data_IF_433168705801
#
_entry.id   IF_433168705801
#
_cell.length_a   1.000
_cell.length_b   1.000
_cell.length_c   1.000
_cell.angle_alpha   90.00
_cell.angle_beta   90.00
_cell.angle_gamma   90.00
#
_symmetry.space_group_name_H-M   'P 1'
#
loop_
_entity.id
_entity.type
_entity.pdbx_description
1 polymer ?
#
# COMPACT_ATOMS: atom_id res chain seq x y z
N UNK A 1 5.74 -34.31 -34.90
CA UNK A 1 5.84 -35.09 -33.05
C UNK A 1 7.18 -35.29 -33.11
N UNK A 2 7.79 -35.21 -31.91
CA UNK A 2 9.20 -35.90 -32.07
C UNK A 2 9.03 -36.45 -30.50
N UNK A 3 10.06 -37.58 -30.77
CA UNK A 3 9.74 -38.56 -29.34
C UNK A 3 11.01 -37.83 -28.21
N UNK A 4 11.92 -36.82 -28.30
CA UNK A 4 13.17 -36.42 -27.93
C UNK A 4 13.12 -35.04 -28.00
N UNK A 5 14.62 -34.14 -28.04
CA UNK A 5 14.60 -32.75 -27.82
C UNK A 5 13.95 -32.30 -29.13
N UNK A 6 13.43 -31.49 -29.75
CA UNK A 6 13.52 -30.83 -30.73
C UNK A 6 14.14 -29.38 -30.49
N UNK A 7 15.32 -29.49 -31.53
CA UNK A 7 16.72 -28.49 -31.43
C UNK A 7 16.42 -27.63 -33.05
N UNK A 8 15.84 -26.48 -33.04
CA UNK A 8 15.77 -25.49 -34.46
C UNK A 8 15.95 -24.62 -34.19
N UNK A 9 16.87 -23.27 -35.13
CA UNK A 9 16.95 -22.16 -34.75
C UNK A 9 15.62 -21.27 -34.90
N UNK A 10 14.89 -21.67 -35.53
CA UNK A 10 13.37 -21.20 -35.57
C UNK A 10 12.37 -22.22 -35.84
N UNK A 11 11.48 -21.77 -35.02
CA UNK A 11 10.35 -22.17 -34.95
C UNK A 11 9.13 -21.66 -34.97
N UNK A 12 8.42 -21.83 -36.47
CA UNK A 12 6.90 -21.22 -36.54
C UNK A 12 5.56 -22.26 -36.47
N UNK A 13 5.10 -22.64 -35.37
CA UNK A 13 3.91 -23.52 -35.30
C UNK A 13 2.43 -22.41 -35.67
N UNK A 14 2.29 -23.16 -36.63
CA UNK A 14 0.56 -22.79 -36.84
C UNK A 14 -0.61 -23.48 -36.73
N UNK A 15 0.26 -24.77 -36.56
CA UNK A 15 -0.60 -26.47 -35.85
C UNK A 15 -0.53 -26.91 -34.99
N UNK A 16 0.08 -27.74 -34.62
CA UNK A 16 0.58 -28.52 -33.47
C UNK A 16 1.92 -29.36 -33.27
N UNK A 17 2.55 -28.73 -32.25
CA UNK A 17 4.03 -29.52 -32.23
C UNK A 17 3.76 -30.06 -30.47
N UNK A 18 3.98 -31.45 -30.61
CA UNK A 18 4.56 -32.59 -29.72
C UNK A 18 5.53 -32.72 -29.51
N UNK A 19 6.51 -32.37 -28.37
CA UNK A 19 7.79 -33.16 -28.11
C UNK A 19 7.77 -33.71 -26.90
N UNK A 20 8.91 -35.04 -27.05
CA UNK A 20 8.79 -35.91 -26.08
C UNK A 20 9.52 -35.41 -24.29
N UNK A 21 10.52 -34.64 -24.99
CA UNK A 21 11.78 -33.77 -24.14
C UNK A 21 11.64 -32.46 -24.10
N UNK A 22 12.80 -31.64 -24.68
CA UNK A 22 13.09 -30.50 -24.44
C UNK A 22 12.48 -29.53 -26.21
N UNK A 23 12.52 -28.42 -26.18
CA UNK A 23 12.51 -27.65 -27.57
C UNK A 23 13.22 -26.40 -26.95
N UNK A 24 14.11 -26.73 -27.83
CA UNK A 24 15.21 -25.55 -27.80
C UNK A 24 15.22 -24.53 -29.30
N UNK A 25 15.26 -23.13 -29.43
CA UNK A 25 15.05 -22.32 -30.48
C UNK A 25 15.85 -21.20 -30.27
N UNK A 26 16.05 -20.92 -31.10
CA UNK A 26 17.05 -19.06 -30.78
C UNK A 26 15.04 -18.23 -31.08
N UNK A 27 14.77 -18.42 -32.25
CA UNK A 27 13.37 -17.53 -32.02
C UNK A 27 11.93 -18.76 -32.04
N UNK A 28 11.11 -18.20 -31.46
CA UNK A 28 9.66 -18.82 -31.43
C UNK A 28 8.41 -18.04 -31.50
N UNK A 29 7.91 -18.54 -32.71
CA UNK A 29 6.61 -17.53 -33.61
C UNK A 29 5.33 -19.01 -33.08
N UNK A 30 4.33 -19.39 -32.15
CA UNK A 30 3.47 -20.04 -31.39
C UNK A 30 1.91 -19.32 -32.19
N UNK A 31 1.26 -19.89 -33.02
CA UNK A 31 -0.01 -19.64 -33.18
C UNK A 31 -0.74 -20.67 -32.70
N UNK A 32 -0.43 -21.98 -32.76
CA UNK A 32 -0.83 -23.33 -32.86
C UNK A 32 -0.51 -24.11 -31.19
N UNK A 33 -0.70 -25.11 -30.95
CA UNK A 33 -0.95 -25.56 -29.74
C UNK A 33 1.04 -26.25 -29.88
N UNK A 34 1.84 -25.79 -29.08
CA UNK A 34 2.99 -26.10 -28.55
C UNK A 34 3.00 -26.76 -27.42
N UNK A 35 3.33 -28.22 -26.90
CA UNK A 35 2.96 -29.42 -25.60
C UNK A 35 4.62 -29.87 -25.63
N UNK A 36 5.10 -29.87 -24.80
CA UNK A 36 6.14 -30.67 -24.18
C UNK A 36 6.07 -31.27 -23.00
N UNK A 37 6.61 -32.21 -22.45
CA UNK A 37 7.22 -33.10 -21.40
C UNK A 37 8.30 -32.43 -20.56
N UNK A 38 9.90 -31.59 -21.41
CA UNK A 38 10.70 -30.95 -21.00
C UNK A 38 10.24 -29.59 -21.00
N UNK A 39 11.96 -28.82 -20.82
CA UNK A 39 11.91 -27.26 -21.35
C UNK A 39 11.74 -26.40 -22.82
N UNK A 40 10.77 -25.57 -22.93
CA UNK A 40 11.00 -24.54 -23.33
C UNK A 40 11.69 -23.60 -23.30
N UNK A 41 12.89 -23.30 -24.15
CA UNK A 41 14.24 -22.60 -24.81
C UNK A 41 14.62 -21.65 -25.66
N UNK A 42 13.96 -20.81 -25.52
CA UNK A 42 14.38 -19.76 -26.33
C UNK A 42 15.38 -18.28 -26.51
N UNK A 43 16.95 -18.19 -27.32
CA UNK A 43 17.90 -17.32 -26.83
C UNK A 43 17.63 -16.01 -27.59
N UNK A 44 16.92 -15.53 -28.24
CA UNK A 44 16.16 -14.37 -29.15
C UNK A 44 14.98 -13.54 -29.05
N UNK A 45 14.08 -14.12 -29.20
CA UNK A 45 12.70 -13.98 -29.28
C UNK A 45 11.68 -14.79 -28.96
N UNK A 46 10.47 -14.18 -28.52
CA UNK A 46 9.39 -15.42 -28.31
C UNK A 46 7.52 -14.80 -28.44
N UNK A 47 7.06 -14.98 -28.93
CA UNK A 47 6.09 -14.44 -29.88
C UNK A 47 4.75 -15.65 -29.39
N UNK A 48 3.51 -15.90 -28.70
CA UNK A 48 2.73 -16.87 -28.77
C UNK A 48 1.50 -16.11 -28.49
N UNK A 49 0.99 -16.23 -29.96
CA UNK A 49 -0.84 -16.22 -30.04
C UNK A 49 -1.60 -17.65 -30.19
N UNK A 50 -0.78 -18.72 -29.34
CA UNK A 50 -1.64 -19.75 -29.30
C UNK A 50 -1.49 -20.32 -28.46
N UNK A 51 -1.74 -21.79 -27.84
CA UNK A 51 -0.89 -22.27 -26.58
C UNK A 51 0.10 -23.01 -26.15
N UNK A 52 1.11 -22.88 -25.54
CA UNK A 52 2.17 -23.34 -24.86
C UNK A 52 1.80 -24.12 -23.38
N UNK A 53 2.47 -25.13 -23.25
CA UNK A 53 2.52 -26.01 -22.58
C UNK A 53 3.51 -27.01 -22.19
N UNK A 54 4.45 -26.24 -21.09
CA UNK A 54 5.96 -27.34 -20.82
C UNK A 54 6.25 -27.44 -19.66
N UNK A 55 7.42 -28.01 -19.36
CA UNK A 55 7.98 -27.82 -17.64
C UNK A 55 8.04 -26.32 -17.17
N UNK A 56 9.44 -26.44 -17.74
CA UNK A 56 9.75 -24.85 -17.77
C UNK A 56 9.97 -24.00 -19.20
N UNK A 57 9.56 -22.71 -19.10
CA UNK A 57 9.59 -21.55 -19.93
C UNK A 57 10.85 -20.39 -19.96
N UNK A 58 12.18 -20.45 -20.35
CA UNK A 58 13.29 -19.54 -20.41
C UNK A 58 13.71 -19.60 -21.46
N UNK A 59 13.30 -17.82 -21.75
CA UNK A 59 13.37 -17.09 -22.88
C UNK A 59 14.42 -15.92 -22.43
N UNK A 60 15.58 -16.12 -22.83
CA UNK A 60 16.88 -15.03 -23.14
C UNK A 60 16.51 -14.03 -24.24
N UNK A 61 16.66 -12.99 -24.80
CA UNK A 61 17.08 -11.91 -26.12
C UNK A 61 16.25 -10.68 -25.77
N UNK A 62 15.44 -10.46 -26.74
CA UNK A 62 14.98 -8.56 -27.12
C UNK A 62 13.48 -8.66 -26.19
N UNK A 63 12.52 -9.87 -26.75
CA UNK A 63 11.44 -9.74 -26.44
C UNK A 63 10.44 -10.80 -26.15
N UNK A 64 9.67 -10.74 -25.06
CA UNK A 64 8.86 -11.48 -24.71
C UNK A 64 7.20 -11.71 -24.83
N UNK A 65 6.43 -12.05 -25.72
CA UNK A 65 5.01 -11.63 -25.97
C UNK A 65 3.84 -12.53 -26.09
N UNK A 66 3.59 -12.55 -25.42
CA UNK A 66 2.09 -13.19 -25.41
C UNK A 66 0.47 -12.36 -25.23
N UNK A 67 -0.46 -13.19 -26.36
CA UNK A 67 -1.56 -12.82 -26.66
C UNK A 67 -2.43 -13.75 -26.34
N UNK A 68 -1.57 -15.60 -26.57
CA UNK A 68 -2.51 -16.68 -26.50
C UNK A 68 -2.26 -17.33 -24.95
N UNK A 69 -1.74 -18.17 -24.81
CA UNK A 69 -2.02 -18.86 -23.27
C UNK A 69 -0.95 -19.50 -23.04
N UNK A 70 0.07 -19.68 -22.13
CA UNK A 70 1.35 -20.25 -21.46
C UNK A 70 1.05 -20.71 -20.00
N UNK A 71 1.18 -22.19 -20.03
CA UNK A 71 1.12 -22.61 -18.79
C UNK A 71 2.43 -23.43 -18.61
N UNK A 72 3.32 -23.25 -17.34
CA UNK A 72 4.49 -24.02 -17.21
C UNK A 72 4.73 -23.95 -16.08
N UNK A 73 5.61 -24.85 -15.25
CA UNK A 73 6.07 -24.93 -14.13
C UNK A 73 6.91 -24.02 -13.22
N UNK A 74 7.80 -23.20 -14.49
CA UNK A 74 8.65 -21.69 -14.05
C UNK A 74 8.57 -21.29 -15.11
N UNK A 75 8.38 -20.04 -15.46
CA UNK A 75 8.46 -19.71 -16.28
C UNK A 75 9.73 -17.88 -16.00
N UNK A 76 10.94 -18.18 -16.62
CA UNK A 76 12.01 -17.51 -16.85
C UNK A 76 12.18 -16.59 -18.12
N UNK A 77 12.22 -15.12 -17.57
CA UNK A 77 12.46 -14.20 -19.23
C UNK A 77 13.33 -13.34 -18.86
N UNK A 78 15.02 -13.41 -19.63
CA UNK A 78 15.83 -12.30 -19.49
C UNK A 78 15.81 -11.42 -20.91
N UNK A 79 14.54 -10.40 -21.37
CA UNK A 79 14.60 -9.81 -22.33
C UNK A 79 14.73 -8.28 -22.34
N UNK A 80 14.47 -7.79 -22.93
CA UNK A 80 14.54 -5.95 -22.85
C UNK A 80 13.08 -5.90 -22.40
N UNK A 81 12.02 -6.47 -23.20
CA UNK A 81 10.67 -6.15 -22.68
C UNK A 81 9.65 -7.32 -22.71
N UNK A 82 9.14 -7.54 -22.03
CA UNK A 82 7.46 -8.25 -21.73
C UNK A 82 6.02 -7.61 -21.89
N UNK A 83 5.52 -8.60 -22.82
CA UNK A 83 4.06 -8.04 -23.40
C UNK A 83 3.11 -9.20 -22.91
N UNK A 84 2.09 -9.11 -21.79
CA UNK A 84 1.37 -9.87 -22.08
C UNK A 84 -0.09 -9.43 -22.23
N UNK A 85 -0.28 -9.42 -23.44
CA UNK A 85 -1.90 -9.71 -23.47
C UNK A 85 -2.71 -10.99 -23.67
N UNK A 86 -2.45 -11.77 -23.11
CA UNK A 86 -2.92 -13.43 -22.94
C UNK A 86 -2.99 -13.40 -21.45
N UNK A 87 -3.07 -15.18 -21.59
CA UNK A 87 -2.70 -15.48 -19.89
C UNK A 87 -1.99 -15.90 -19.81
N UNK A 88 -1.24 -16.05 -18.32
CA UNK A 88 0.24 -16.82 -18.40
C UNK A 88 -0.23 -17.60 -16.81
N UNK A 89 0.34 -18.45 -16.95
CA UNK A 89 -0.07 -19.32 -15.72
C UNK A 89 1.45 -20.20 -15.16
N UNK A 90 1.98 -19.80 -14.19
CA UNK A 90 2.73 -20.35 -13.71
C UNK A 90 2.55 -21.72 -12.25
N UNK A 91 3.18 -23.09 -12.31
CA UNK A 91 2.64 -23.55 -10.94
C UNK A 91 3.94 -23.53 -9.77
N UNK A 92 4.67 -23.24 -10.28
CA UNK A 92 5.43 -21.78 -9.56
C UNK A 92 5.80 -20.80 -9.51
N UNK A 93 7.29 -20.51 -10.14
CA UNK A 93 7.56 -19.07 -10.49
C UNK A 93 7.38 -18.18 -11.49
N UNK A 94 7.04 -16.83 -11.56
CA UNK A 94 7.48 -16.20 -13.22
C UNK A 94 8.18 -14.96 -12.58
N UNK A 95 9.63 -15.47 -13.24
CA UNK A 95 10.93 -14.59 -12.71
C UNK A 95 11.28 -13.55 -14.14
N UNK A 96 11.21 -12.26 -14.12
CA UNK A 96 11.24 -11.32 -15.27
C UNK A 96 12.10 -10.60 -14.96
N UNK A 97 13.53 -10.70 -15.78
CA UNK A 97 14.84 -9.81 -15.96
C UNK A 97 14.32 -9.09 -16.75
N UNK A 98 13.27 -7.64 -16.86
CA UNK A 98 13.28 -6.98 -17.71
C UNK A 98 13.13 -5.47 -17.94
N UNK A 99 12.97 -4.73 -18.92
CA UNK A 99 13.53 -3.22 -18.81
C UNK A 99 12.06 -2.63 -18.59
N UNK A 100 10.74 -3.26 -19.49
CA UNK A 100 9.33 -3.09 -19.69
C UNK A 100 8.77 -4.20 -19.11
N UNK A 101 7.82 -4.22 -18.39
CA UNK A 101 6.76 -4.86 -18.42
C UNK A 101 5.26 -4.96 -18.23
N UNK A 102 4.39 -5.09 -19.38
CA UNK A 102 3.25 -4.26 -19.98
C UNK A 102 2.48 -5.93 -19.46
N UNK A 103 1.39 -5.71 -18.72
CA UNK A 103 0.43 -6.46 -18.78
C UNK A 103 -0.96 -5.84 -18.71
N UNK A 104 -1.99 -6.45 -19.53
CA UNK A 104 -2.77 -6.24 -20.04
C UNK A 104 -4.04 -7.22 -19.94
N UNK A 105 -3.85 -8.41 -19.47
CA UNK A 105 -4.84 -9.74 -18.85
C UNK A 105 -3.79 -10.31 -17.90
N UNK A 106 -3.61 -11.39 -18.06
CA UNK A 106 -3.72 -12.12 -16.66
C UNK A 106 -1.92 -12.68 -16.15
N UNK A 107 -1.72 -12.30 -15.01
CA UNK A 107 -0.53 -13.69 -15.46
C UNK A 107 -0.45 -13.90 -13.77
N UNK A 108 -0.64 -15.12 -13.60
CA UNK A 108 -0.52 -15.83 -12.04
C UNK A 108 0.75 -16.60 -12.10
N UNK A 109 0.80 -16.63 -10.63
CA UNK A 109 1.96 -17.48 -10.19
C UNK A 109 1.54 -18.48 -9.04
N UNK A 110 1.79 -19.82 -8.91
CA UNK A 110 1.51 -20.19 -7.10
C UNK A 110 2.03 -19.88 -6.38
N UNK A 111 3.56 -19.36 -6.47
CA UNK A 111 4.41 -19.16 -5.39
C UNK A 111 4.89 -17.67 -5.92
N UNK A 112 5.80 -17.28 -6.27
CA UNK A 112 6.33 -15.50 -6.80
C UNK A 112 6.01 -15.22 -8.07
N UNK A 113 6.16 -13.91 -8.16
CA UNK A 113 6.13 -12.83 -9.79
C UNK A 113 6.87 -11.85 -8.98
N UNK A 114 8.30 -12.05 -9.68
CA UNK A 114 9.33 -11.06 -9.61
C UNK A 114 9.69 -10.08 -11.28
N UNK A 115 9.83 -9.02 -10.54
CA UNK A 115 9.90 -7.64 -11.84
C UNK A 115 10.61 -6.89 -11.39
N UNK A 116 11.31 -6.87 -10.47
CA UNK A 116 12.58 -5.78 -9.88
C UNK A 116 13.38 -4.94 -10.93
N UNK A 117 13.44 -3.53 -10.66
CA UNK A 117 14.14 -3.05 -11.74
C UNK A 117 13.40 -2.32 -13.25
N UNK A 118 12.13 -2.95 -13.21
CA UNK A 118 11.39 -2.50 -14.65
C UNK A 118 10.63 -1.24 -14.19
N UNK A 119 10.20 -0.97 -15.74
CA UNK A 119 8.88 -0.13 -15.77
C UNK A 119 7.67 -0.35 -16.16
N UNK A 120 7.13 -1.09 -15.09
CA UNK A 120 5.60 -1.89 -14.74
C UNK A 120 4.26 -0.95 -15.14
N UNK A 121 3.78 -1.82 -16.74
CA UNK A 121 2.76 -1.10 -16.71
C UNK A 121 1.37 -2.11 -16.45
N UNK A 122 0.60 -2.39 -15.55
CA UNK A 122 -0.29 -3.18 -15.39
C UNK A 122 -1.81 -2.54 -15.41
N UNK A 123 -2.38 -3.30 -16.70
CA UNK A 123 -4.07 -2.47 -16.70
C UNK A 123 -5.07 -4.28 -16.41
N UNK A 124 -4.41 -5.16 -16.47
CA UNK A 124 -5.26 -6.43 -16.41
C UNK A 124 -5.01 -6.95 -15.05
N UNK A 125 -4.85 -8.06 -14.20
CA UNK A 125 -4.64 -8.55 -13.24
C UNK A 125 -2.67 -9.61 -12.98
N UNK A 126 -2.17 -9.09 -11.90
CA UNK A 126 -0.79 -9.69 -11.50
C UNK A 126 -1.47 -10.58 -10.50
N UNK A 127 -1.40 -11.75 -9.98
CA UNK A 127 -1.41 -12.42 -8.69
C UNK A 127 -0.83 -13.62 -8.68
N UNK A 128 -0.56 -13.36 -7.16
CA UNK A 128 0.30 -14.32 -7.12
C UNK A 128 0.01 -14.94 -4.94
N UNK A 129 0.49 -16.55 -4.89
CA UNK A 129 -0.13 -16.46 -3.83
C UNK A 129 0.73 -16.42 -2.45
N UNK A 130 2.28 -16.21 -2.99
CA UNK A 130 3.87 -15.88 -2.51
C UNK A 130 3.63 -14.25 -2.12
N UNK A 131 4.61 -13.71 -3.48
CA UNK A 131 4.95 -12.15 -3.04
C UNK A 131 4.73 -11.96 -4.94
N UNK A 132 4.48 -10.41 -4.61
CA UNK A 132 5.27 -9.86 -5.69
C UNK A 132 6.27 -8.61 -5.40
N UNK A 133 7.22 -8.74 -6.60
CA UNK A 133 8.62 -8.31 -5.99
C UNK A 133 8.50 -7.39 -7.47
N UNK A 134 8.51 -6.00 -7.22
CA UNK A 134 8.71 -4.71 -7.94
C UNK A 134 9.12 -3.59 -7.24
N UNK A 135 10.52 -3.90 -6.45
CA UNK A 135 11.42 -3.16 -6.16
C UNK A 135 12.46 -2.52 -7.06
N UNK A 136 12.95 -1.17 -6.19
CA UNK A 136 13.15 -0.70 -7.44
C UNK A 136 12.98 -0.28 -9.31
N UNK A 137 11.62 -0.42 -9.05
CA UNK A 137 10.83 -0.30 -10.45
C UNK A 137 9.90 1.20 -10.57
N UNK A 138 9.63 1.56 -11.76
CA UNK A 138 8.67 2.49 -11.89
C UNK A 138 7.20 1.76 -12.45
N UNK A 139 6.03 2.25 -11.75
CA UNK A 139 5.07 1.41 -11.25
C UNK A 139 3.70 2.28 -11.63
N UNK A 140 2.80 1.82 -13.15
CA UNK A 140 1.65 2.16 -13.30
C UNK A 140 0.47 1.04 -13.21
N UNK A 141 -0.10 1.13 -12.22
CA UNK A 141 -1.28 0.15 -11.53
C UNK A 141 -2.83 0.49 -12.24
N UNK A 142 -3.30 0.23 -12.65
CA UNK A 142 -4.51 0.94 -13.71
C UNK A 142 -5.98 -0.24 -13.10
N UNK A 143 -5.39 -2.10 -12.81
CA UNK A 143 -6.16 -2.94 -12.32
C UNK A 143 -5.67 -3.86 -11.58
N UNK A 144 -5.72 -5.04 -11.56
CA UNK A 144 -5.29 -5.36 -10.02
C UNK A 144 -3.78 -5.94 -9.46
N UNK A 145 -3.15 -5.57 -8.22
CA UNK A 145 -1.87 -6.57 -8.21
C UNK A 145 -2.87 -7.18 -6.55
N UNK A 146 -2.80 -8.67 -6.81
CA UNK A 146 -3.10 -9.04 -5.91
C UNK A 146 -1.98 -10.69 -4.96
N UNK A 147 -1.47 -10.20 -3.89
CA UNK A 147 -0.45 -11.54 -3.25
C UNK A 147 -0.48 -11.46 -1.89
N UNK A 148 0.32 -12.78 -1.80
CA UNK A 148 0.59 -12.75 -0.06
C UNK A 148 1.22 -11.88 0.26
N UNK A 149 2.05 -11.36 -0.54
CA UNK A 149 3.12 -10.08 0.08
C UNK A 149 3.37 -9.15 -1.70
N UNK A 150 3.10 -8.27 -1.44
CA UNK A 150 3.69 -7.09 -2.35
C UNK A 150 4.56 -6.26 -1.70
N UNK A 151 5.92 -6.44 -2.31
CA UNK A 151 7.15 -5.42 -2.38
C UNK A 151 7.38 -4.35 -3.29
N UNK A 152 7.04 -3.44 -3.04
CA UNK A 152 7.25 -2.21 -3.81
C UNK A 152 8.82 -0.94 -3.09
N UNK A 153 9.57 -2.07 -2.85
CA UNK A 153 10.65 -0.80 -2.18
C UNK A 153 11.47 -0.09 -2.55
N UNK A 154 11.71 1.10 -2.70
CA UNK A 154 12.52 2.05 -3.35
C UNK A 154 11.88 2.21 -4.61
N UNK A 155 10.63 2.34 -4.75
CA UNK A 155 9.73 2.27 -5.84
C UNK A 155 10.47 3.86 -6.80
N UNK A 156 10.78 4.06 -7.68
CA UNK A 156 10.99 5.11 -8.49
C UNK A 156 10.10 6.08 -8.90
N UNK A 157 9.00 5.87 -9.51
CA UNK A 157 7.48 6.19 -9.61
C UNK A 157 6.44 5.07 -8.96
N UNK A 158 5.49 5.87 -8.23
CA UNK A 158 4.12 5.19 -8.29
C UNK A 158 2.91 5.85 -8.20
N UNK A 159 2.17 5.38 -9.42
CA UNK A 159 0.98 5.91 -10.17
C UNK A 159 -0.67 4.44 -9.84
N UNK A 160 -0.14 4.67 -8.69
CA UNK A 160 -2.00 3.43 -8.51
C UNK A 160 -3.11 4.35 -8.59
N UNK A 161 -4.27 3.97 -9.29
CA UNK A 161 -5.31 3.96 -9.57
C UNK A 161 -6.30 2.69 -9.73
N UNK A 162 -5.91 1.72 -9.70
CA UNK A 162 -6.55 0.59 -9.86
C UNK A 162 -6.26 -0.10 -7.99
N UNK A 163 -6.18 -1.15 -8.08
CA UNK A 163 -5.88 -1.91 -6.44
C UNK A 163 -4.77 -2.65 -6.60
N UNK A 164 -4.15 -2.38 -5.24
CA UNK A 164 -2.93 -3.27 -4.78
C UNK A 164 -3.37 -3.86 -3.39
N UNK A 165 -3.35 -5.09 -3.44
CA UNK A 165 -4.25 -6.03 -2.27
C UNK A 165 -3.11 -6.78 -1.76
N UNK A 166 -2.60 -7.09 -0.89
CA UNK A 166 -1.91 -8.26 0.32
C UNK A 166 -1.87 -8.51 1.54
N UNK A 167 -1.71 -9.57 2.03
CA UNK A 167 -1.39 -9.42 3.18
C UNK A 167 -0.34 -8.80 4.03
N UNK A 168 1.07 -9.13 3.20
CA UNK A 168 1.29 -7.67 4.08
C UNK A 168 1.72 -6.89 2.39
N UNK A 169 1.40 -5.65 2.54
CA UNK A 169 1.62 -4.55 1.75
C UNK A 169 3.01 -3.68 2.03
N UNK A 170 4.02 -3.61 1.11
CA UNK A 170 5.15 -2.67 1.38
C UNK A 170 5.57 -1.79 0.50
N UNK A 171 5.17 -0.37 0.56
CA UNK A 171 5.64 0.61 -0.60
C UNK A 171 6.62 1.37 0.60
N UNK A 172 7.73 1.98 -0.27
CA UNK A 172 9.07 2.66 0.12
C UNK A 172 9.43 3.63 -1.38
N UNK A 173 9.63 4.81 -1.04
CA UNK A 173 10.14 5.30 -1.95
C UNK A 173 10.72 7.11 -1.28
N UNK A 174 11.69 7.76 -2.05
CA UNK A 174 12.10 9.09 -1.46
C UNK A 174 11.32 10.30 -2.11
N UNK A 175 10.82 9.47 -3.41
CA UNK A 175 9.98 10.63 -3.10
C UNK A 175 8.28 11.37 -3.08
N UNK A 176 8.16 11.91 -3.19
CA UNK A 176 6.29 12.23 -2.95
C UNK A 176 5.75 11.41 -3.45
N UNK A 177 4.49 11.08 -2.79
CA UNK A 177 3.55 9.96 -2.91
C UNK A 177 2.10 10.44 -2.55
N UNK A 178 1.64 10.64 -3.82
CA UNK A 178 -0.12 10.53 -4.30
C UNK A 178 -0.66 9.33 -4.39
N UNK A 179 -1.43 8.55 -2.74
CA UNK A 179 -2.16 7.64 -2.91
C UNK A 179 -3.46 7.74 -3.75
N UNK A 180 -3.82 7.45 -4.81
CA UNK A 180 -5.50 7.66 -5.57
C UNK A 180 -6.21 6.38 -5.88
N UNK A 181 -5.83 5.04 -5.92
CA UNK A 181 -6.42 3.89 -5.65
C UNK A 181 -6.67 3.49 -4.59
N UNK A 182 -6.83 1.66 -5.22
CA UNK A 182 -6.90 1.28 -3.50
C UNK A 182 -5.69 0.39 -3.21
N UNK A 183 -5.18 0.68 -1.72
CA UNK A 183 -4.20 -0.05 -1.19
C UNK A 183 -4.56 -0.87 0.16
N UNK A 184 -4.29 -2.15 0.05
CA UNK A 184 -4.86 -2.65 1.25
C UNK A 184 -3.48 -3.90 1.99
N UNK A 185 -3.54 -3.93 2.89
CA UNK A 185 -2.55 -4.50 3.53
C UNK A 185 -3.37 -5.41 4.59
N UNK A 186 -3.91 -6.80 4.54
CA UNK A 186 -4.40 -7.29 5.54
C UNK A 186 -3.60 -7.62 7.08
N UNK A 187 -2.87 -8.16 7.18
CA UNK A 187 -1.60 -8.22 8.18
C UNK A 187 -0.80 -6.79 8.67
N UNK A 188 -0.28 -6.36 7.32
CA UNK A 188 0.35 -5.05 7.64
C UNK A 188 0.77 -3.89 6.17
N UNK A 189 0.02 -3.15 6.27
CA UNK A 189 0.61 -2.57 4.80
C UNK A 189 1.63 -1.15 5.68
N UNK A 190 2.73 -1.24 5.21
CA UNK A 190 3.98 0.03 5.53
C UNK A 190 4.18 0.55 4.15
N UNK A 191 3.93 2.10 4.13
CA UNK A 191 3.96 3.24 3.21
C UNK A 191 5.30 4.29 4.16
N UNK A 192 6.32 4.50 2.99
CA UNK A 192 7.25 5.22 3.26
C UNK A 192 7.13 6.14 2.09
N UNK A 193 7.37 7.61 2.34
CA UNK A 193 7.79 8.47 1.15
C UNK A 193 8.08 9.77 2.18
N UNK A 194 9.00 10.72 0.71
CA UNK A 194 9.27 11.98 1.77
C UNK A 194 7.61 12.72 1.81
N UNK A 195 6.91 13.25 0.86
CA UNK A 195 5.81 13.56 1.52
C UNK A 195 4.78 12.94 0.86
N UNK A 196 3.55 12.47 1.84
CA UNK A 196 2.75 11.60 1.56
C UNK A 196 1.09 12.24 1.53
N UNK A 197 0.37 12.00 0.27
CA UNK A 197 -0.98 12.45 0.35
C UNK A 197 -1.76 11.16 -0.20
N UNK A 198 -2.99 11.36 0.41
CA UNK A 198 -3.95 9.98 0.67
C UNK A 198 -4.77 10.58 -0.09
N UNK A 199 -5.45 10.56 -0.95
CA UNK A 199 -6.59 10.65 -1.73
C UNK A 199 -7.31 9.46 -2.23
N UNK A 200 -7.16 7.89 -1.96
CA UNK A 200 -7.53 7.07 -2.16
C UNK A 200 -8.31 6.11 -0.86
N UNK A 201 -8.40 4.63 -0.97
CA UNK A 201 -8.74 4.52 -0.43
C UNK A 201 -7.83 3.31 0.30
N UNK A 202 -6.91 3.59 1.86
CA UNK A 202 -6.16 2.87 1.79
C UNK A 202 -6.42 2.39 3.95
N UNK A 203 -6.47 1.18 3.67
CA UNK A 203 -7.41 0.24 4.42
C UNK A 203 -6.39 -1.02 5.06
N UNK A 204 -6.55 -1.54 5.85
CA UNK A 204 -5.99 -2.68 6.50
C UNK A 204 -7.15 -3.66 7.66
N UNK A 205 -6.74 -4.79 7.96
CA UNK A 205 -7.10 -5.34 8.85
C UNK A 205 -6.34 -5.36 10.31
N UNK A 206 -5.19 -5.73 10.02
CA UNK A 206 -3.88 -5.42 11.37
C UNK A 206 -3.46 -4.34 11.16
N UNK A 207 -2.49 -3.70 10.80
CA UNK A 207 -1.26 -2.57 10.99
C UNK A 207 -1.48 -1.50 9.42
N UNK A 208 -1.84 -0.72 9.52
CA UNK A 208 -1.13 0.34 8.86
C UNK A 208 -0.27 1.17 9.65
N UNK A 209 1.27 1.21 9.17
CA UNK A 209 2.09 1.91 9.43
C UNK A 209 2.71 3.28 8.19
N UNK A 210 1.96 4.44 8.52
CA UNK A 210 3.12 5.47 7.59
C UNK A 210 4.00 6.38 8.15
N UNK A 211 5.03 6.52 7.49
CA UNK A 211 6.16 7.24 7.62
C UNK A 211 6.59 8.67 6.51
N UNK A 212 6.58 9.52 6.95
CA UNK A 212 6.65 10.80 5.83
C UNK A 212 7.51 11.83 6.28
N UNK A 213 7.98 13.11 6.11
CA UNK A 213 7.76 14.72 6.29
C UNK A 213 6.27 14.72 6.80
N UNK A 214 5.90 15.36 5.82
CA UNK A 214 4.36 15.49 5.56
C UNK A 214 3.42 14.52 5.43
N UNK A 215 2.44 14.40 5.78
CA UNK A 215 1.36 13.65 5.69
C UNK A 215 0.11 14.27 5.44
N UNK A 216 -0.67 14.19 4.51
CA UNK A 216 -2.15 14.50 4.20
C UNK A 216 -3.53 13.35 4.07
N UNK A 217 -4.37 13.23 4.75
CA UNK A 217 -5.18 12.09 4.39
C UNK A 217 -6.27 12.76 3.87
N UNK A 218 -7.13 12.75 2.57
CA UNK A 218 -7.81 13.03 2.47
C UNK A 218 -9.24 11.91 1.51
N UNK A 219 -8.94 11.19 2.27
CA UNK A 219 -10.23 9.91 2.25
C UNK A 219 -10.21 8.70 3.22
N UNK A 220 -10.61 8.00 3.41
CA UNK A 220 -10.68 6.45 4.23
C UNK A 220 -9.59 5.96 4.66
N UNK A 221 -8.46 6.27 5.70
CA UNK A 221 -7.53 5.83 6.45
C UNK A 221 -8.18 4.44 7.49
N UNK A 222 -8.31 3.32 7.23
CA UNK A 222 -8.58 2.69 8.24
C UNK A 222 -8.14 1.42 8.26
N UNK A 223 -7.72 0.70 10.04
CA UNK A 223 -7.36 -0.39 10.33
C UNK A 223 -7.45 -0.79 11.30
N UNK A 224 -7.32 -2.23 12.08
CA UNK A 224 -6.79 -2.36 13.43
C UNK A 224 -6.63 -1.41 14.35
N UNK A 225 -5.25 -1.09 13.83
CA UNK A 225 -3.96 -0.15 14.39
C UNK A 225 -3.73 0.41 12.98
N UNK A 226 -3.39 2.07 13.62
CA UNK A 226 -2.94 3.03 12.51
C UNK A 226 -1.47 3.73 13.20
N UNK A 227 -0.46 3.81 12.43
CA UNK A 227 0.32 4.36 13.08
C UNK A 227 1.19 5.67 11.94
N UNK A 228 1.12 6.88 12.09
CA UNK A 228 1.41 8.02 11.53
C UNK A 228 2.66 8.47 12.26
N UNK A 229 4.17 8.24 11.03
CA UNK A 229 4.87 8.87 11.82
C UNK A 229 5.03 10.03 10.81
N UNK A 230 5.06 11.15 11.11
CA UNK A 230 5.15 12.62 10.27
C UNK A 230 6.42 13.05 11.06
N UNK A 231 7.42 13.70 10.03
CA UNK A 231 8.26 14.40 10.77
C UNK A 231 8.45 15.90 10.53
N UNK A 232 7.09 16.58 9.96
CA UNK A 232 6.29 17.49 9.95
C UNK A 232 4.89 17.38 9.88
N UNK A 233 4.32 17.93 9.48
CA UNK A 233 2.55 18.53 9.52
C UNK A 233 1.57 17.02 9.51
N UNK A 234 0.84 16.68 9.43
CA UNK A 234 0.04 15.78 9.44
C UNK A 234 -1.42 16.61 9.48
N UNK A 235 -2.11 16.00 8.68
CA UNK A 235 -3.30 17.04 8.21
C UNK A 235 -4.35 16.13 7.51
N UNK A 236 -5.26 15.73 8.65
CA UNK A 236 -6.28 14.65 8.25
C UNK A 236 -7.86 15.77 7.92
N UNK A 237 -7.84 15.31 6.21
CA UNK A 237 -9.22 15.95 5.74
C UNK A 237 -10.97 14.94 5.70
N UNK A 238 -10.48 13.91 5.98
CA UNK A 238 -11.30 12.80 6.05
C UNK A 238 -11.20 12.33 7.11
N UNK A 239 -11.30 10.82 7.42
CA UNK A 239 -11.56 9.58 8.34
C UNK A 239 -9.91 9.18 8.60
N UNK A 240 -9.87 8.81 9.59
CA UNK A 240 -8.79 8.18 10.09
C UNK A 240 -9.64 7.15 11.23
N UNK A 241 -9.20 6.23 11.31
CA UNK A 241 -10.02 5.18 11.86
C UNK A 241 -9.54 3.80 12.18
N UNK A 242 -9.78 3.43 13.72
CA UNK A 242 -9.31 2.00 13.64
C UNK A 242 -9.41 1.98 15.46
N UNK A 243 -9.09 0.95 15.54
CA UNK A 243 -8.98 0.12 17.35
C UNK A 243 -7.86 1.09 18.30
N UNK A 244 -6.88 0.89 17.57
CA UNK A 244 -5.60 1.59 18.53
C UNK A 244 -4.95 2.70 17.33
N UNK A 245 -4.72 4.03 17.86
CA UNK A 245 -4.02 4.74 17.01
C UNK A 245 -2.99 5.49 17.93
N UNK A 246 -1.71 5.75 16.80
CA UNK A 246 -1.02 6.80 17.14
C UNK A 246 -0.05 7.52 15.81
N UNK A 247 -0.54 9.14 16.48
CA UNK A 247 0.04 9.76 15.24
C UNK A 247 1.00 10.86 15.82
N UNK A 248 2.07 11.16 15.32
CA UNK A 248 3.29 11.77 15.14
C UNK A 248 3.42 12.86 14.06
N UNK A 249 3.99 13.72 14.69
CA UNK A 249 3.89 15.26 13.68
C UNK A 249 4.55 16.14 14.43
N UNK A 250 5.02 17.20 13.79
CA UNK A 250 4.87 18.96 14.00
C UNK A 250 4.22 19.34 14.41
N UNK A 251 2.97 19.43 13.83
CA UNK A 251 1.56 19.58 14.00
C UNK A 251 0.81 18.44 13.14
N UNK A 252 -0.12 18.58 14.25
CA UNK A 252 -1.44 17.29 13.77
C UNK A 252 -2.80 18.28 13.45
N UNK A 253 -3.11 18.73 12.44
CA UNK A 253 -4.38 19.22 11.99
C UNK A 253 -6.19 18.14 11.72
N UNK A 254 -6.95 18.55 12.27
CA UNK A 254 -8.07 17.43 12.31
C UNK A 254 -9.07 18.54 11.49
N UNK A 255 -9.42 18.30 10.29
CA UNK A 255 -10.78 19.09 9.88
C UNK A 255 -11.76 17.75 9.81
N UNK A 256 -11.64 16.69 10.03
CA UNK A 256 -12.38 15.58 9.81
C UNK A 256 -12.74 14.62 11.22
N UNK A 257 -12.91 13.79 11.16
CA UNK A 257 -12.46 12.50 12.25
C UNK A 257 -11.53 11.54 12.29
N UNK A 258 -11.15 11.87 13.24
CA UNK A 258 -10.14 11.02 13.86
C UNK A 258 -10.69 10.04 15.07
N UNK A 259 -11.02 8.69 14.59
CA UNK A 259 -11.60 7.99 16.18
C UNK A 259 -10.94 6.32 15.88
N UNK A 260 -11.05 6.25 17.29
CA UNK A 260 -10.34 4.73 17.53
C UNK A 260 -11.08 4.18 19.12
N UNK A 261 -11.55 3.60 18.60
CA UNK A 261 -12.51 2.70 19.51
C UNK A 261 -12.05 2.37 21.10
N UNK A 262 -10.51 2.21 20.87
CA UNK A 262 -9.81 1.77 21.97
C UNK A 262 -9.05 2.84 23.00
N UNK A 263 -8.04 3.12 21.98
CA UNK A 263 -7.00 4.11 22.12
C UNK A 263 -6.43 4.82 20.93
N UNK A 264 -6.47 6.18 21.43
CA UNK A 264 -5.53 7.07 20.46
C UNK A 264 -4.97 8.13 21.30
N UNK A 265 -3.32 8.43 20.58
CA UNK A 265 -1.93 8.91 21.07
C UNK A 265 -1.74 9.88 20.17
N UNK A 266 -2.05 11.48 20.76
CA UNK A 266 -1.08 12.29 19.40
C UNK A 266 -0.09 12.68 20.17
N UNK A 267 0.87 13.26 19.42
CA UNK A 267 2.00 14.04 19.75
C UNK A 267 2.65 14.78 18.76
N UNK A 268 2.06 15.98 18.78
CA UNK A 268 2.47 17.31 17.99
C UNK A 268 3.96 17.48 18.98
N UNK A 269 4.74 18.41 18.01
CA UNK A 269 6.05 19.15 18.64
C UNK A 269 5.63 20.61 19.12
N UNK A 270 4.52 20.90 18.13
CA UNK A 270 3.64 22.26 17.96
C UNK A 270 2.40 22.43 18.71
N UNK A 271 1.20 21.73 17.44
CA UNK A 271 -0.08 22.35 17.91
C UNK A 271 -0.68 20.94 17.08
N UNK A 272 -2.11 20.48 18.45
CA UNK A 272 -2.80 19.73 17.70
C UNK A 272 -3.87 20.60 17.65
N UNK A 273 -4.59 21.07 16.45
CA UNK A 273 -5.99 21.63 16.01
C UNK A 273 -6.92 20.43 15.73
N UNK A 274 -8.11 21.03 16.52
CA UNK A 274 -9.59 20.37 16.37
C UNK A 274 -10.51 21.60 15.63
N UNK A 275 -10.36 21.22 14.22
CA UNK A 275 -11.34 22.67 13.91
C UNK A 275 -12.81 22.18 14.18
N UNK A 276 -13.78 23.56 13.83
CA UNK A 276 -14.90 23.52 13.44
C UNK A 276 -15.86 22.46 13.63
N UNK A 277 -16.46 21.92 14.22
CA UNK A 277 -17.91 20.97 13.84
C UNK A 277 -16.88 19.49 13.73
N UNK A 278 -15.55 19.43 14.25
CA UNK A 278 -14.72 17.98 13.46
C UNK A 278 -14.33 17.33 15.47
N UNK A 279 -13.88 16.30 15.01
CA UNK A 279 -14.17 15.30 16.29
C UNK A 279 -12.95 14.32 15.99
N UNK A 280 -12.16 14.39 17.86
CA UNK A 280 -11.06 13.58 17.74
C UNK A 280 -11.33 12.85 18.79
N UNK A 281 -11.64 11.58 19.03
CA UNK A 281 -12.27 10.50 19.62
C UNK A 281 -11.26 9.31 19.97
N UNK A 282 -11.14 8.95 21.22
CA UNK A 282 -10.73 7.82 21.91
C UNK A 282 -10.98 7.07 22.47
N UNK A 283 -11.77 5.55 22.39
CA UNK A 283 -13.04 5.47 23.65
C UNK A 283 -12.32 5.34 24.62
N UNK A 284 -11.25 3.99 24.81
CA UNK A 284 -11.03 3.63 26.60
C UNK A 284 -9.74 4.44 26.62
N UNK A 285 -8.94 5.34 25.88
CA UNK A 285 -8.01 6.07 26.43
C UNK A 285 -7.33 6.92 25.20
N UNK A 286 -7.27 8.30 25.65
CA UNK A 286 -7.18 9.55 24.92
C UNK A 286 -6.06 10.53 25.30
N UNK A 287 -4.93 10.31 24.68
CA UNK A 287 -3.50 11.13 24.95
C UNK A 287 -2.89 11.85 23.92
N UNK A 288 -3.10 13.61 24.36
CA UNK A 288 -2.68 14.95 23.44
C UNK A 288 -2.24 15.05 23.97
N UNK A 289 -0.52 15.38 23.29
CA UNK A 289 0.25 16.25 23.42
C UNK A 289 0.88 17.20 22.58
N UNK A 290 1.27 18.42 23.04
CA UNK A 290 1.98 19.39 22.15
C UNK A 290 2.58 20.58 22.90
N UNK A 291 2.95 21.56 22.19
CA UNK A 291 3.31 22.71 23.04
C UNK A 291 1.87 23.60 23.03
N UNK A 292 0.88 23.36 21.93
CA UNK A 292 -0.20 24.05 22.07
C UNK A 292 -1.15 22.92 21.68
N UNK A 293 -2.60 22.61 22.76
CA UNK A 293 -3.43 22.11 22.00
C UNK A 293 -4.65 22.96 21.75
N UNK A 294 -5.49 23.17 20.57
CA UNK A 294 -6.65 24.14 20.41
C UNK A 294 -7.52 23.40 19.65
N UNK A 295 -8.83 23.61 20.52
CA UNK A 295 -10.32 23.13 20.08
C UNK A 295 -11.15 23.81 20.05
N UNK A 296 -11.34 24.60 18.54
CA UNK A 296 -12.11 25.48 17.68
C UNK A 296 -13.23 24.99 17.37
N UNK A 297 -14.01 25.53 18.21
CA UNK A 297 -15.19 25.08 17.90
C UNK A 297 -15.71 23.15 17.87
N UNK A 298 -14.60 22.75 17.78
CA UNK A 298 -14.75 20.97 17.76
C UNK A 298 -15.00 19.99 18.93
N UNK A 299 -15.01 18.56 19.18
CA UNK A 299 -15.07 17.91 20.02
C UNK A 299 -13.79 17.08 20.37
N UNK A 300 -13.51 16.83 21.38
CA UNK A 300 -12.85 16.55 21.98
C UNK A 300 -12.90 15.53 22.83
N UNK A 301 -13.23 13.93 22.35
CA UNK A 301 -14.17 13.21 23.47
C UNK A 301 -13.23 11.85 23.72
N UNK A 302 -13.72 11.17 24.76
CA UNK A 302 -12.76 9.84 25.51
C UNK A 302 -13.14 9.49 26.34
N UNK A 303 -12.71 7.71 26.57
CA UNK A 303 -12.59 7.43 27.92
C UNK A 303 -11.84 8.09 29.21
N UNK A 304 -11.09 7.44 29.37
CA UNK A 304 -9.55 8.70 30.68
C UNK A 304 -8.99 9.12 29.21
N UNK A 305 -8.80 10.69 29.55
CA UNK A 305 -7.93 11.71 29.10
C UNK A 305 -6.53 11.99 29.86
N UNK A 306 -5.45 12.27 28.85
CA UNK A 306 -4.45 12.97 29.28
C UNK A 306 -4.28 14.44 28.33
N UNK A 307 -4.43 15.31 28.80
CA UNK A 307 -4.58 16.16 27.94
C UNK A 307 -2.76 16.90 28.36
N UNK A 308 -1.84 16.97 27.36
CA UNK A 308 -0.60 17.84 28.15
C UNK A 308 -0.11 19.17 27.20
N UNK A 309 -0.13 19.97 27.40
CA UNK A 309 0.72 21.09 26.87
C UNK A 309 0.75 22.25 27.43
N UNK A 310 1.68 23.10 26.95
CA UNK A 310 2.00 24.22 27.55
C UNK A 310 0.66 25.12 27.46
N UNK A 311 0.04 25.22 26.58
CA UNK A 311 -1.29 25.83 26.31
C UNK A 311 -2.83 24.88 25.69
N UNK A 312 -3.41 24.90 26.56
CA UNK A 312 -4.58 24.62 26.00
C UNK A 312 -5.54 25.53 26.15
N UNK A 313 -6.58 25.53 24.98
CA UNK A 313 -7.75 26.16 24.36
C UNK A 313 -8.82 25.68 23.84
N UNK A 314 -9.72 25.39 24.85
CA UNK A 314 -11.14 24.90 24.48
C UNK A 314 -11.78 26.23 24.22
N UNK A 315 -11.80 26.61 22.49
CA UNK A 315 -12.46 27.93 22.23
C UNK A 315 -13.78 27.37 21.86
N UNK A 316 -15.20 27.57 22.42
CA UNK A 316 -16.35 27.00 21.91
C UNK A 316 -16.74 25.61 21.39
N UNK A 317 -15.63 25.26 22.36
CA UNK A 317 -15.42 23.29 21.81
C UNK A 317 -16.05 22.78 22.84
N UNK A 318 -16.39 21.72 22.45
CA UNK A 318 -16.40 20.76 24.09
C UNK A 318 -15.10 19.44 24.17
N UNK A 319 -15.17 19.01 25.44
CA UNK A 319 -13.72 18.24 25.77
C UNK A 319 -14.88 17.40 27.04
N UNK A 320 -14.87 16.76 26.77
CA UNK A 320 -15.84 15.72 27.08
C UNK A 320 -15.28 13.93 27.50
N UNK A 321 -15.49 13.50 28.39
CA UNK A 321 -14.80 11.89 29.25
C UNK A 321 -15.73 11.10 29.71
N UNK A 322 -15.91 10.22 29.63
CA UNK A 322 -16.27 8.91 30.02
C UNK A 322 -15.55 8.29 31.71
N UNK A 323 -14.47 8.87 31.56
CA UNK A 323 -13.38 8.43 32.74
C UNK A 323 -12.74 10.14 33.73
N UNK A 324 -11.50 9.79 33.81
CA UNK A 324 -11.06 11.40 33.95
C UNK A 324 -10.32 11.63 33.18
N UNK A 325 -10.14 13.06 33.54
CA UNK A 325 -9.90 13.84 32.78
C UNK A 325 -8.24 14.20 33.50
N UNK A 326 -6.89 13.96 32.70
CA UNK A 326 -5.84 15.02 33.44
C UNK A 326 -5.30 15.95 32.61
N UNK A 327 -5.17 17.21 33.44
CA UNK A 327 -4.34 18.28 32.54
C UNK A 327 -3.12 18.59 32.89
N UNK A 328 -2.56 18.73 32.32
CA UNK A 328 -1.48 19.29 32.63
C UNK A 328 -0.94 20.65 31.54
N UNK A 329 -0.85 21.82 32.01
CA UNK A 329 -0.70 23.28 31.15
C UNK A 329 -0.42 24.11 32.36
N UNK A 330 0.08 25.07 31.27
CA UNK A 330 1.01 26.59 31.77
C UNK A 330 -0.53 27.41 32.10
N UNK A 331 -0.91 27.04 30.37
CA UNK A 331 -2.05 28.39 30.31
C UNK A 331 -3.48 27.14 29.80
N UNK A 332 -4.19 27.36 30.43
CA UNK A 332 -5.78 26.48 30.45
C UNK A 332 -6.92 27.50 30.01
N UNK A 333 -7.00 27.56 28.93
CA UNK A 333 -8.46 28.78 28.50
C UNK A 333 -9.49 27.88 28.09
N UNK A 334 -10.72 27.51 28.62
CA UNK A 334 -12.00 27.43 28.33
C UNK A 334 -13.05 28.05 28.50
N UNK A 335 -13.42 28.70 27.02
CA UNK A 335 -14.86 29.49 26.73
C UNK A 335 -15.27 28.59 26.30
N UNK A 336 -15.60 27.29 26.12
CA UNK A 336 -16.79 25.77 25.77
C UNK A 336 -16.95 24.96 26.95
N UNK A 337 -17.22 24.11 26.41
CA UNK A 337 -17.90 23.04 27.41
C UNK A 337 -16.87 21.66 27.86
N UNK A 338 -16.89 21.38 29.14
CA UNK A 338 -15.95 20.13 29.87
C UNK A 338 -16.86 19.71 30.75
N UNK A 339 -16.72 18.82 30.57
CA UNK A 339 -17.66 17.61 31.54
C UNK A 339 -16.73 16.21 32.19
N UNK A 340 -17.04 15.98 33.13
CA UNK A 340 -16.56 15.02 33.30
C UNK A 340 -14.74 14.82 34.40
N UNK A 341 -14.59 16.19 34.40
CA UNK A 341 -13.11 16.93 35.31
C UNK A 341 -13.15 16.08 36.79
N UNK A 342 -12.35 15.17 36.62
CA UNK A 342 -12.43 14.25 37.84
C UNK A 342 -11.16 14.64 39.37
N UNK A 343 -9.86 15.27 38.18
CA UNK A 343 -8.99 15.76 39.26
C UNK A 343 -7.66 17.08 38.57
N UNK A 344 -8.17 17.97 38.96
CA UNK A 344 -6.99 19.10 38.36
C UNK A 344 -6.08 19.57 38.91
N UNK A 345 -4.96 18.97 38.73
CA UNK A 345 -3.40 19.04 39.04
C UNK A 345 -3.28 20.71 38.25
N UNK A 346 -3.45 21.72 38.96
CA UNK A 346 -2.99 22.80 38.69
C UNK A 346 -1.74 23.25 38.77
N UNK A 347 -0.77 23.77 38.29
CA UNK A 347 -0.12 24.47 38.65
C UNK A 347 0.32 26.18 37.91
N UNK A 348 -0.79 26.31 38.48
CA UNK A 348 -1.63 27.98 38.39
C UNK A 348 -1.53 28.75 37.24
N UNK A 349 -3.01 29.14 37.03
CA UNK A 349 -3.81 30.29 37.23
C UNK A 349 -4.97 30.28 36.84
N UNK A 350 -6.08 30.29 37.12
CA UNK A 350 -7.41 30.45 36.95
C UNK A 350 -7.84 31.21 36.28
N UNK A 351 -8.88 31.18 35.09
CA UNK A 351 -9.70 31.22 34.15
C UNK A 351 -10.49 31.02 34.75
N UNK A 352 -11.91 31.68 34.98
CA UNK A 352 -13.51 31.03 35.25
C UNK A 352 -13.77 30.12 35.12
N UNK A 353 -14.41 29.14 35.39
CA UNK A 353 -14.84 28.31 35.08
C UNK A 353 -16.14 28.35 35.69
N UNK A 354 -17.00 28.03 34.82
CA UNK A 354 -18.83 28.11 35.18
C UNK A 354 -19.30 26.54 34.79
N UNK A 355 -19.58 26.13 35.88
CA UNK A 355 -20.25 24.51 35.95
C UNK A 355 -21.50 24.56 35.14
#
# INVERSE_FOLDING_TARGET
>A
MTNGTLDVKNVKNIGKIAAGSDVTSQRLENSGVLATNGNITTSDSMINGGNIEGKNLDITGLEFTNSGKISADNIRARVNDTKNNGNISSANDIDLTTNTLTNTKEMLAANDINSNNATVSNSGKMASNGKILLNNSSITNIGEILSGEVSMQNAKKFDNTGTIKGNKTVLTTDQDLNLVGNLHGESLLEISGNNITNNGNTTGAGLIKISSNDFTNNKELASNAVIIDGRGNVVNNNMITGNDGKINGNSITNNDLIAFDNYLEMNAKSKVLNNKDKSIYGGNALIIKGSEILNDEGEILGGNMDLNASKITNNVGTIQSTGDIFVTSNDFQNIGRVSNLGSYENTMKLGIIEF
#
